data_IF_203991462134
#
_entry.id   IF_203991462134
#
_cell.length_a   1.000
_cell.length_b   1.000
_cell.length_c   1.000
_cell.angle_alpha   90.00
_cell.angle_beta   90.00
_cell.angle_gamma   90.00
#
_symmetry.space_group_name_H-M   'P 1'
#
loop_
_entity.id
_entity.type
_entity.pdbx_description
1 polymer ?
#
# COMPACT_ATOMS: atom_id res chain seq x y z
N UNK A 1 21.13 3.53 18.97
CA UNK A 1 19.48 2.71 18.43
C UNK A 1 18.95 2.45 20.04
N UNK A 2 18.18 3.38 20.33
CA UNK A 2 17.64 2.98 21.60
C UNK A 2 16.34 1.83 21.35
N UNK A 3 16.67 1.14 22.19
CA UNK A 3 15.22 -0.27 22.28
C UNK A 3 14.23 0.09 23.38
N UNK A 4 12.79 0.05 22.86
CA UNK A 4 11.73 0.28 23.78
C UNK A 4 10.68 -0.88 23.93
N UNK A 5 9.39 -0.86 24.74
CA UNK A 5 8.42 -2.09 24.99
C UNK A 5 7.38 -1.37 25.45
N UNK A 6 6.34 -1.23 24.52
CA UNK A 6 4.88 -0.69 24.50
C UNK A 6 3.49 -1.34 24.54
N UNK A 7 2.27 -2.14 24.37
CA UNK A 7 1.22 -2.39 24.55
C UNK A 7 0.52 -1.82 23.24
N UNK A 8 0.07 -2.53 22.61
CA UNK A 8 -0.92 -2.50 20.99
C UNK A 8 -1.87 -3.12 20.62
N UNK A 9 -3.56 -2.42 21.58
CA UNK A 9 -4.61 -3.45 21.04
C UNK A 9 -5.81 -2.35 20.01
N UNK A 10 -5.90 -2.74 18.64
CA UNK A 10 -6.93 -2.63 18.30
C UNK A 10 -6.84 -1.20 17.67
N UNK A 11 -7.29 -1.48 15.94
CA UNK A 11 -6.50 -0.44 14.85
C UNK A 11 -7.97 0.15 14.15
N UNK A 12 -8.85 1.69 14.14
CA UNK A 12 -8.60 2.01 13.04
C UNK A 12 -8.51 3.63 13.40
N UNK A 13 -8.14 4.59 12.15
CA UNK A 13 -7.85 5.97 12.55
C UNK A 13 -6.40 5.94 12.42
N UNK A 14 -5.81 7.04 12.16
CA UNK A 14 -4.13 7.53 12.16
C UNK A 14 -3.90 7.99 13.90
N UNK A 15 -4.50 8.31 14.64
CA UNK A 15 -4.22 8.95 15.86
C UNK A 15 -4.11 7.91 16.31
N UNK A 16 -5.18 6.69 16.57
CA UNK A 16 -5.53 5.53 17.38
C UNK A 16 -4.33 4.22 16.65
N UNK A 17 -3.53 4.54 15.77
CA UNK A 17 -2.69 3.77 14.96
C UNK A 17 -1.30 3.73 15.50
N UNK A 18 -1.42 5.02 16.26
CA UNK A 18 -0.07 5.23 16.59
C UNK A 18 0.59 4.70 18.04
N UNK A 19 1.47 4.31 18.30
CA UNK A 19 1.76 3.62 19.61
C UNK A 19 1.83 4.74 20.78
N UNK A 20 1.70 5.81 20.48
CA UNK A 20 2.03 6.85 21.85
C UNK A 20 0.54 7.90 21.76
N UNK A 21 -0.29 7.18 20.95
CA UNK A 21 -1.74 8.24 20.89
C UNK A 21 -1.87 8.66 22.16
N UNK A 22 -1.98 7.68 23.06
CA UNK A 22 -2.35 8.30 24.55
C UNK A 22 -1.61 9.34 25.08
N UNK A 23 -0.46 9.71 24.46
CA UNK A 23 0.32 10.24 25.24
C UNK A 23 0.20 11.97 24.88
N UNK A 24 -0.96 12.52 23.94
CA UNK A 24 -1.34 13.09 23.30
C UNK A 24 -2.04 13.67 24.37
N UNK A 25 -2.76 13.58 25.19
CA UNK A 25 -3.55 13.92 26.71
C UNK A 25 -2.97 13.79 27.99
N UNK A 26 -1.54 12.57 27.84
CA UNK A 26 -1.19 12.06 29.35
C UNK A 26 -0.36 13.64 29.92
N UNK A 27 -0.98 13.51 31.76
CA UNK A 27 -0.56 14.94 32.33
C UNK A 27 0.16 14.57 33.62
N UNK A 28 1.32 15.43 33.80
CA UNK A 28 2.53 14.85 34.76
C UNK A 28 1.92 14.37 35.94
N UNK A 29 1.94 13.30 35.90
CA UNK A 29 1.43 12.41 37.30
C UNK A 29 0.48 10.96 36.57
N UNK A 30 0.34 10.79 35.67
CA UNK A 30 -0.49 9.64 34.48
C UNK A 30 0.54 8.49 34.34
N UNK A 31 0.11 7.47 34.94
CA UNK A 31 1.16 6.05 34.98
C UNK A 31 1.90 5.89 33.34
N UNK A 32 0.99 5.87 32.73
CA UNK A 32 1.87 6.34 31.24
C UNK A 32 3.05 7.26 31.25
N UNK A 33 2.81 8.49 31.88
CA UNK A 33 3.56 9.24 31.49
C UNK A 33 4.91 9.15 32.29
N UNK A 34 4.93 7.90 33.49
CA UNK A 34 5.91 7.38 34.47
C UNK A 34 6.65 6.70 33.42
N UNK A 35 5.81 5.78 32.89
CA UNK A 35 6.81 4.56 31.42
C UNK A 35 7.63 5.41 30.42
N UNK A 36 7.06 6.73 29.89
CA UNK A 36 7.44 7.28 29.16
C UNK A 36 9.06 7.96 29.81
N UNK A 37 8.72 8.67 30.92
CA UNK A 37 10.11 8.90 31.51
C UNK A 37 11.04 8.36 31.87
N UNK A 38 10.52 6.92 32.03
CA UNK A 38 11.67 5.48 32.36
C UNK A 38 12.28 5.11 31.34
N UNK A 39 12.06 5.89 30.22
CA UNK A 39 12.08 4.96 28.70
C UNK A 39 12.99 6.08 28.11
N UNK A 40 13.21 7.55 29.09
CA UNK A 40 13.90 8.52 28.59
C UNK A 40 13.31 9.15 27.01
N UNK A 41 11.73 9.11 26.95
CA UNK A 41 11.13 9.51 26.08
C UNK A 41 10.98 11.12 25.95
N UNK A 42 9.90 11.15 27.83
CA UNK A 42 9.96 12.50 28.87
C UNK A 42 10.94 13.17 29.32
N UNK A 43 11.43 14.11 29.38
CA UNK A 43 12.33 14.71 30.57
C UNK A 43 11.04 14.77 32.03
N UNK A 44 12.71 15.56 33.11
CA UNK A 44 11.84 15.63 34.62
C UNK A 44 10.49 17.07 34.32
N UNK A 45 10.33 17.53 33.24
CA UNK A 45 8.68 18.28 33.16
C UNK A 45 7.97 17.56 32.84
N UNK A 46 8.02 16.38 32.16
CA UNK A 46 6.94 15.48 31.34
C UNK A 46 6.80 15.97 29.86
N UNK A 47 7.88 16.46 29.73
CA UNK A 47 7.83 17.20 28.19
C UNK A 47 8.73 16.25 27.22
N UNK A 48 8.56 16.20 25.95
CA UNK A 48 9.35 15.11 25.21
C UNK A 48 10.61 15.85 25.46
N UNK A 49 11.56 14.89 25.46
CA UNK A 49 13.06 14.79 25.50
C UNK A 49 13.21 15.37 24.34
N UNK A 50 14.43 16.60 23.93
CA UNK A 50 14.15 16.93 22.80
C UNK A 50 15.25 16.60 21.74
N UNK A 51 15.87 14.97 21.86
CA UNK A 51 16.27 14.78 20.99
C UNK A 51 14.62 13.69 20.05
N UNK A 52 13.39 13.56 20.92
CA UNK A 52 12.75 12.77 20.81
C UNK A 52 11.41 13.60 20.44
N UNK A 53 11.19 14.69 20.36
CA UNK A 53 9.56 15.71 20.43
C UNK A 53 9.34 15.79 19.08
N UNK A 54 10.63 15.87 17.82
CA UNK A 54 9.93 15.58 16.31
C UNK A 54 9.01 14.09 16.17
N UNK A 55 9.70 13.04 16.83
CA UNK A 55 9.46 12.13 16.50
C UNK A 55 7.90 11.37 17.20
N UNK A 56 7.83 11.90 18.38
CA UNK A 56 6.59 12.06 19.50
C UNK A 56 5.03 12.90 18.70
N UNK A 57 5.51 14.14 18.13
CA UNK A 57 5.23 14.91 17.27
C UNK A 57 4.48 14.38 16.40
N UNK A 58 5.23 13.73 15.25
CA UNK A 58 5.28 12.90 14.20
C UNK A 58 4.30 11.55 14.40
N UNK A 59 4.02 10.98 15.69
CA UNK A 59 3.31 10.25 16.00
C UNK A 59 1.86 10.61 17.11
N UNK A 60 1.94 11.77 17.19
CA UNK A 60 0.27 12.45 17.84
C UNK A 60 0.22 12.86 16.66
N UNK A 61 0.16 12.91 15.46
CA UNK A 61 -0.54 13.94 14.61
C UNK A 61 0.24 13.38 12.95
N UNK A 62 0.07 11.84 12.81
CA UNK A 62 1.17 11.41 11.42
C UNK A 62 -0.46 12.34 10.33
N UNK A 63 0.45 12.31 9.49
CA UNK A 63 -0.24 12.60 8.14
C UNK A 63 0.44 11.55 7.10
N UNK A 64 0.95 10.73 6.95
CA UNK A 64 1.90 9.59 6.37
C UNK A 64 1.88 8.63 7.10
N UNK A 65 1.42 7.28 6.67
CA UNK A 65 2.48 5.77 7.70
C UNK A 65 2.71 5.46 6.50
N UNK A 66 3.39 4.62 6.83
CA UNK A 66 4.50 3.72 6.26
C UNK A 66 4.47 2.38 6.33
N UNK A 67 3.69 1.38 6.09
CA UNK A 67 3.88 -0.10 6.63
C UNK A 67 4.88 -0.74 5.40
N UNK A 68 6.12 -1.10 6.42
CA UNK A 68 6.77 -2.49 5.82
C UNK A 68 6.75 -3.28 6.02
N UNK A 69 6.81 -4.10 5.38
CA UNK A 69 6.77 -5.90 5.51
C UNK A 69 7.75 -6.57 4.78
N UNK A 70 9.16 -7.07 5.57
CA UNK A 70 9.83 -7.92 4.80
C UNK A 70 9.95 -9.56 5.60
N UNK A 71 10.07 -10.55 4.51
CA UNK A 71 10.05 -11.88 5.05
C UNK A 71 10.68 -12.83 4.02
N UNK A 72 11.15 -13.72 4.66
CA UNK A 72 11.37 -15.11 4.29
C UNK A 72 10.83 -15.96 4.26
N UNK A 73 11.38 -17.60 4.11
CA UNK A 73 10.94 -18.87 4.91
C UNK A 73 10.64 -19.06 6.09
N UNK A 74 11.80 -18.15 6.94
CA UNK A 74 11.95 -18.64 8.50
C UNK A 74 11.35 -17.23 9.36
N UNK A 75 10.80 -15.91 8.53
CA UNK A 75 10.52 -14.93 10.00
C UNK A 75 10.49 -13.81 8.81
N UNK A 76 8.95 -13.16 9.35
CA UNK A 76 8.63 -11.58 8.88
C UNK A 76 8.84 -10.78 10.12
N UNK A 77 9.35 -9.70 9.58
CA UNK A 77 9.40 -8.35 10.09
C UNK A 77 8.57 -7.30 9.47
N UNK A 78 8.14 -6.61 10.57
CA UNK A 78 6.83 -5.25 10.06
C UNK A 78 7.93 -4.42 11.31
N UNK A 79 7.59 -3.09 10.23
CA UNK A 79 8.11 -1.71 10.51
C UNK A 79 7.33 -0.83 10.06
N UNK A 80 6.27 -0.33 10.69
CA UNK A 80 5.38 0.76 10.99
C UNK A 80 6.34 2.67 10.79
N UNK A 81 6.29 2.89 9.88
CA UNK A 81 6.93 4.31 10.02
C UNK A 81 5.58 5.48 10.29
N UNK A 82 6.02 6.75 10.76
CA UNK A 82 5.13 7.79 10.76
C UNK A 82 5.53 8.73 10.36
N UNK A 83 5.18 9.37 9.74
CA UNK A 83 5.43 11.05 9.08
C UNK A 83 4.24 12.45 9.85
N UNK A 84 4.28 13.54 10.18
CA UNK A 84 4.07 14.57 10.49
C UNK A 84 4.41 15.57 9.95
N UNK A 85 3.54 16.59 10.61
CA UNK A 85 3.83 18.16 9.99
C UNK A 85 5.66 18.78 10.81
N UNK A 86 5.78 18.09 11.89
CA UNK A 86 6.82 18.77 12.66
C UNK A 86 8.58 18.19 11.74
N UNK A 87 8.53 17.14 11.27
CA UNK A 87 9.43 16.26 10.16
C UNK A 87 8.95 16.18 8.77
N UNK A 88 8.90 16.67 7.92
CA UNK A 88 8.06 16.59 7.03
C UNK A 88 9.25 15.45 5.87
N UNK A 89 10.34 14.90 5.93
CA UNK A 89 11.36 14.40 5.75
C UNK A 89 11.75 13.13 6.13
N UNK A 90 11.45 12.87 7.47
CA UNK A 90 11.84 11.78 8.42
C UNK A 90 10.47 11.37 8.90
N UNK A 91 10.87 9.91 9.39
CA UNK A 91 9.99 9.46 9.89
C UNK A 91 10.11 8.57 10.89
N UNK A 92 9.22 8.42 11.98
CA UNK A 92 9.75 7.66 13.13
C UNK A 92 8.87 6.36 13.28
N UNK A 93 9.88 5.38 13.04
CA UNK A 93 9.25 4.02 12.47
C UNK A 93 9.65 3.21 14.39
N UNK A 94 8.65 2.34 14.17
CA UNK A 94 8.24 1.73 15.60
C UNK A 94 8.25 0.02 14.54
N UNK A 95 8.99 -0.99 15.21
CA UNK A 95 8.56 -2.57 14.95
C UNK A 95 8.31 -3.79 16.40
N UNK A 96 6.97 -3.83 15.79
CA UNK A 96 6.47 -5.02 16.97
C UNK A 96 8.02 -6.14 17.29
N UNK A 97 7.57 -6.59 18.80
CA UNK A 97 8.35 -7.35 19.04
C UNK A 97 7.28 -8.46 19.89
N UNK A 98 6.83 -8.32 20.18
CA UNK A 98 5.30 -9.47 20.61
C UNK A 98 3.85 -8.82 20.69
N UNK A 99 3.39 -9.06 21.60
CA UNK A 99 1.95 -8.39 21.76
C UNK A 99 1.82 -6.87 22.50
N UNK A 100 2.90 -6.87 23.55
CA UNK A 100 3.09 -5.94 24.49
C UNK A 100 4.16 -5.35 24.12
N UNK A 101 5.58 -5.48 22.99
CA UNK A 101 7.24 -5.19 23.35
C UNK A 101 7.44 -4.28 21.65
N UNK A 102 7.80 -3.09 21.59
CA UNK A 102 8.01 -2.54 20.24
C UNK A 102 9.18 -1.85 20.30
N UNK A 103 9.98 -1.63 19.41
CA UNK A 103 11.49 -0.95 19.12
C UNK A 103 10.92 0.41 18.19
N UNK A 104 11.18 1.50 19.17
CA UNK A 104 10.93 2.70 18.26
C UNK A 104 12.79 3.20 17.56
N UNK A 105 12.88 3.71 16.01
CA UNK A 105 13.85 4.06 15.26
C UNK A 105 13.61 6.03 15.59
N UNK A 106 14.91 6.33 15.52
CA UNK A 106 14.39 8.01 14.98
C UNK A 106 15.53 8.05 14.88
N UNK A 107 16.06 9.04 13.66
CA UNK A 107 15.29 9.06 12.46
C UNK A 107 15.26 7.96 12.01
N UNK A 108 13.90 7.84 10.51
CA UNK A 108 13.91 7.04 9.72
C UNK A 108 14.11 7.27 8.41
N UNK A 109 15.24 7.41 7.95
CA UNK A 109 14.97 8.14 6.27
C UNK A 109 14.26 7.10 5.38
N UNK A 110 13.14 7.44 4.14
CA UNK A 110 12.97 6.74 2.55
C UNK A 110 13.79 6.02 2.41
N UNK A 111 15.64 6.01 2.57
CA UNK A 111 16.66 5.10 2.30
C UNK A 111 16.94 4.01 3.02
N UNK A 112 16.32 4.46 4.47
CA UNK A 112 16.56 3.11 4.63
C UNK A 112 15.58 1.90 4.61
N UNK A 113 14.21 2.45 4.27
CA UNK A 113 13.15 1.77 3.99
C UNK A 113 13.74 0.62 2.75
N UNK A 114 14.23 1.72 1.87
CA UNK A 114 14.92 1.20 0.17
C UNK A 114 15.79 0.32 0.04
N UNK A 115 16.76 0.69 1.06
CA UNK A 115 18.20 -0.37 2.11
C UNK A 115 17.73 -1.66 2.77
N UNK A 116 16.29 -1.24 3.80
CA UNK A 116 16.09 -3.17 4.35
C UNK A 116 14.82 -3.57 2.87
N UNK A 117 14.42 -2.99 2.10
CA UNK A 117 13.91 -4.00 1.10
C UNK A 117 14.85 -4.25 0.15
N UNK A 118 16.06 -4.03 -0.46
CA UNK A 118 16.43 -4.33 -1.13
C UNK A 118 17.67 -5.57 -0.53
N UNK A 119 17.69 -5.62 0.88
CA UNK A 119 18.56 -6.63 1.79
C UNK A 119 17.92 -7.95 1.58
N UNK A 120 16.20 -7.03 2.12
CA UNK A 120 15.27 -8.55 2.01
C UNK A 120 15.06 -9.20 0.98
N UNK A 121 15.15 -9.05 -0.14
CA UNK A 121 15.10 -9.49 -1.61
C UNK A 121 16.30 -10.28 -1.96
N UNK A 122 17.33 -9.83 -1.56
CA UNK A 122 18.82 -10.25 -1.78
C UNK A 122 18.79 -9.74 -3.50
N UNK A 123 18.36 -8.40 -3.89
CA UNK A 123 18.82 -7.53 -5.06
C UNK A 123 20.24 -7.40 -5.60
N UNK A 124 20.86 -8.05 -5.00
CA UNK A 124 22.50 -7.81 -5.02
C UNK A 124 23.09 -8.38 -6.76
N UNK A 125 21.46 -10.00 -6.91
CA UNK A 125 21.92 -10.91 -8.37
C UNK A 125 20.85 -10.22 -9.23
N UNK A 126 21.68 -9.99 -10.30
CA UNK A 126 20.49 -9.66 -11.80
C UNK A 126 19.41 -10.74 -11.28
N UNK A 127 18.22 -10.89 -11.98
CA UNK A 127 17.25 -11.66 -12.38
C UNK A 127 16.43 -11.06 -13.67
N UNK A 128 16.38 -11.98 -14.49
CA UNK A 128 15.51 -11.72 -16.00
C UNK A 128 14.09 -11.27 -15.50
N UNK A 129 13.58 -10.75 -16.63
CA UNK A 129 12.11 -10.20 -16.68
C UNK A 129 11.97 -11.48 -17.79
N UNK A 130 10.92 -12.37 -17.29
CA UNK A 130 10.22 -13.22 -17.81
C UNK A 130 9.16 -12.59 -19.08
N UNK A 131 8.81 -11.50 -18.82
CA UNK A 131 8.07 -10.88 -19.69
C UNK A 131 6.25 -11.00 -19.30
N UNK A 132 6.10 -11.87 -18.24
CA UNK A 132 4.43 -12.62 -17.57
C UNK A 132 4.43 -11.04 -16.61
N UNK A 133 3.43 -10.39 -16.90
CA UNK A 133 2.23 -9.12 -16.13
C UNK A 133 1.06 -9.06 -16.66
N UNK A 134 -0.12 -8.79 -15.58
CA UNK A 134 -1.14 -8.38 -16.23
C UNK A 134 -1.97 -7.79 -14.78
N UNK A 135 -3.09 -6.90 -14.95
CA UNK A 135 -3.63 -6.58 -13.81
C UNK A 135 -4.70 -7.50 -13.29
N UNK A 136 -4.43 -7.63 -12.60
CA UNK A 136 -5.55 -8.52 -11.73
C UNK A 136 -6.39 -7.77 -10.58
N UNK A 137 -7.64 -8.26 -10.55
CA UNK A 137 -8.32 -7.94 -9.26
C UNK A 137 -7.60 -8.96 -8.34
N UNK A 138 -7.87 -8.22 -6.41
CA UNK A 138 -7.51 -9.40 -5.37
C UNK A 138 -7.85 -10.75 -5.22
N UNK A 139 -9.07 -10.78 -6.21
CA UNK A 139 -9.68 -12.13 -6.12
C UNK A 139 -9.10 -13.21 -6.74
N UNK A 140 -8.78 -12.74 -8.06
CA UNK A 140 -7.88 -12.81 -9.53
C UNK A 140 -6.68 -13.27 -9.27
N UNK A 141 -5.70 -12.70 -8.47
CA UNK A 141 -4.37 -12.61 -7.62
C UNK A 141 -4.74 -14.00 -6.69
N UNK A 142 -5.23 -13.53 -5.58
CA UNK A 142 -5.88 -14.68 -4.85
C UNK A 142 -6.30 -16.13 -5.43
N UNK A 143 -6.90 -15.86 -6.31
CA UNK A 143 -7.20 -17.47 -7.08
C UNK A 143 -5.82 -17.85 -7.79
N UNK A 144 -4.64 -17.09 -8.41
CA UNK A 144 -3.75 -17.60 -8.68
C UNK A 144 -2.41 -18.05 -7.87
N UNK A 145 -2.50 -16.91 -6.80
CA UNK A 145 -1.53 -17.65 -5.67
C UNK A 145 -2.11 -19.29 -5.07
N UNK A 146 -3.04 -19.23 -4.98
CA UNK A 146 -3.60 -20.41 -4.71
C UNK A 146 -3.48 -21.61 -5.43
N UNK A 147 -3.78 -21.22 -6.63
CA UNK A 147 -3.56 -22.14 -7.84
C UNK A 147 -2.31 -22.89 -7.86
N UNK A 148 -1.59 -21.87 -8.01
CA UNK A 148 0.05 -22.35 -7.78
C UNK A 148 0.49 -23.28 -6.72
N UNK A 149 0.07 -22.78 -4.97
CA UNK A 149 0.56 -23.89 -4.25
C UNK A 149 -0.25 -24.98 -4.11
N UNK A 150 -1.28 -25.38 -4.94
CA UNK A 150 -2.54 -26.46 -5.28
C UNK A 150 -1.34 -27.54 -5.99
N UNK A 151 -0.76 -26.59 -6.89
CA UNK A 151 -0.45 -27.22 -7.91
C UNK A 151 0.74 -28.10 -6.93
N UNK A 152 1.73 -27.40 -6.94
CA UNK A 152 2.83 -27.45 -5.83
C UNK A 152 2.49 -28.35 -4.63
N UNK A 153 1.44 -28.64 -4.18
CA UNK A 153 1.29 -29.27 -3.43
C UNK A 153 0.71 -31.00 -4.13
N UNK A 154 0.08 -30.84 -5.22
CA UNK A 154 0.18 -32.17 -5.92
C UNK A 154 1.34 -32.84 -7.00
N UNK A 155 2.17 -31.56 -6.90
CA UNK A 155 3.33 -32.13 -7.77
C UNK A 155 4.68 -32.64 -6.52
N UNK A 156 4.35 -32.39 -5.32
CA UNK A 156 4.96 -32.87 -4.09
C UNK A 156 4.55 -34.34 -3.64
N UNK A 157 3.21 -34.46 -3.71
CA UNK A 157 2.68 -35.77 -3.38
C UNK A 157 2.73 -36.85 -4.42
N UNK A 158 2.55 -36.37 -5.57
CA UNK A 158 3.26 -37.04 -6.89
C UNK A 158 4.63 -37.65 -6.52
N UNK A 159 5.49 -36.68 -6.22
CA UNK A 159 7.01 -37.09 -5.78
C UNK A 159 7.35 -38.27 -4.85
N UNK A 160 6.53 -37.78 -3.39
CA UNK A 160 6.40 -38.70 -2.16
C UNK A 160 5.96 -40.25 -2.73
N UNK A 161 4.45 -39.86 -3.31
CA UNK A 161 3.84 -41.39 -3.92
C UNK A 161 5.03 -42.22 -4.90
N UNK A 162 6.14 -41.72 -5.73
CA UNK A 162 6.61 -41.97 -6.62
C UNK A 162 6.05 -42.09 -7.96
N UNK A 163 5.07 -41.12 -8.34
CA UNK A 163 4.28 -40.79 -9.61
C UNK A 163 4.56 -39.71 -10.03
N UNK A 164 5.32 -40.13 -11.46
CA UNK A 164 6.29 -39.49 -11.94
C UNK A 164 5.14 -38.35 -13.40
N UNK A 165 3.52 -38.21 -12.99
CA UNK A 165 3.29 -37.82 -14.02
C UNK A 165 1.57 -37.19 -13.12
N UNK A 166 1.76 -36.63 -12.30
CA UNK A 166 0.33 -36.29 -11.52
C UNK A 166 -0.69 -35.70 -13.30
N UNK A 167 -2.18 -35.76 -12.85
CA UNK A 167 -2.96 -35.56 -13.77
C UNK A 167 -2.45 -33.74 -13.60
N UNK A 168 -3.13 -33.39 -15.09
CA UNK A 168 -2.96 -32.04 -15.29
C UNK A 168 -3.46 -31.38 -14.92
N UNK A 169 -3.33 -30.12 -13.94
CA UNK A 169 -3.68 -29.27 -13.13
C UNK A 169 -4.16 -29.83 -11.79
N UNK A 170 -5.58 -29.08 -11.13
CA UNK A 170 -5.76 -29.68 -10.03
C UNK A 170 -7.92 -28.80 -10.33
N UNK A 171 -8.07 -30.00 -9.52
CA UNK A 171 -9.44 -29.54 -9.34
C UNK A 171 -10.40 -28.03 -8.11
N UNK A 172 -11.03 -27.15 -8.23
CA UNK A 172 -11.45 -26.41 -8.07
C UNK A 172 -11.46 -26.14 -6.40
N UNK A 173 -11.75 -27.65 -5.62
CA UNK A 173 -12.22 -28.15 -4.00
C UNK A 173 -10.20 -27.89 -3.67
N UNK A 174 -9.38 -27.93 -4.30
CA UNK A 174 -7.83 -28.16 -3.91
C UNK A 174 -7.21 -26.88 -3.87
N UNK A 175 -7.65 -25.73 -5.12
CA UNK A 175 -7.15 -24.32 -5.33
C UNK A 175 -8.17 -23.37 -3.80
N UNK A 176 -8.82 -24.53 -3.94
CA UNK A 176 -10.26 -23.31 -2.75
C UNK A 176 -9.65 -23.43 -1.38
N UNK A 177 -8.63 -25.00 -1.06
CA UNK A 177 -8.39 -25.14 0.12
C UNK A 177 -7.17 -24.56 0.34
N UNK A 178 -6.64 -24.38 -0.70
CA UNK A 178 -4.63 -24.12 -0.96
C UNK A 178 -5.18 -21.87 -0.22
N UNK A 179 -6.56 -21.51 -0.51
CA UNK A 179 -6.75 -20.33 -0.37
C UNK A 179 -6.89 -20.22 0.93
N UNK A 180 -7.53 -21.05 1.24
CA UNK A 180 -7.90 -21.03 2.86
C UNK A 180 -6.75 -20.96 3.83
N UNK A 181 -5.71 -22.30 3.42
CA UNK A 181 -4.53 -22.04 4.13
C UNK A 181 -4.33 -20.99 4.07
N UNK A 182 -3.55 -20.66 2.96
CA UNK A 182 -2.64 -19.09 2.95
C UNK A 182 -3.83 -17.59 3.79
N UNK A 183 -4.94 -17.93 3.96
CA UNK A 183 -5.75 -16.79 4.60
C UNK A 183 -5.59 -17.79 6.19
N UNK A 184 -5.51 -18.46 6.75
CA UNK A 184 -5.09 -18.88 7.81
C UNK A 184 -3.63 -19.04 8.50
N UNK A 185 -2.77 -19.17 7.46
CA UNK A 185 -1.31 -19.42 7.84
C UNK A 185 -0.45 -18.10 7.71
N UNK A 186 0.57 -18.01 7.89
CA UNK A 186 2.15 -16.99 7.95
C UNK A 186 2.65 -17.52 6.98
N UNK A 187 2.76 -18.93 7.04
CA UNK A 187 4.00 -19.56 6.48
C UNK A 187 4.40 -19.29 5.15
N UNK A 188 5.51 -18.33 5.16
CA UNK A 188 5.94 -18.07 4.01
C UNK A 188 6.52 -18.86 2.88
N UNK A 189 6.21 -20.02 3.17
CA UNK A 189 6.72 -21.25 1.91
C UNK A 189 5.74 -21.14 0.93
N UNK A 190 4.69 -20.72 1.06
CA UNK A 190 3.52 -20.85 0.73
C UNK A 190 2.81 -19.12 -0.67
N UNK A 191 2.91 -19.45 -1.35
CA UNK A 191 2.58 -18.11 -2.37
C UNK A 191 1.03 -17.51 -1.54
N UNK A 192 0.37 -18.06 -1.33
CA UNK A 192 -1.19 -17.26 -1.05
C UNK A 192 -0.98 -16.86 0.29
N UNK A 193 -0.22 -17.29 1.41
CA UNK A 193 0.47 -16.56 2.43
C UNK A 193 0.96 -15.40 2.41
N UNK A 194 2.20 -15.46 1.49
CA UNK A 194 2.80 -14.14 1.04
C UNK A 194 2.37 -13.28 0.57
N UNK A 195 1.28 -13.26 -0.38
CA UNK A 195 0.18 -12.66 -1.86
C UNK A 195 -0.99 -11.83 -0.62
N UNK A 196 -1.27 -12.70 0.46
CA UNK A 196 -1.78 -11.92 1.77
C UNK A 196 -0.97 -10.86 2.30
N UNK A 197 0.31 -10.99 3.17
CA UNK A 197 1.13 -10.35 3.65
C UNK A 197 1.31 -9.15 2.88
N UNK A 198 1.12 -9.17 1.29
CA UNK A 198 1.72 -7.93 0.37
C UNK A 198 0.53 -7.06 0.38
N UNK A 199 -0.76 -7.53 -0.15
CA UNK A 199 -2.23 -7.14 -0.43
C UNK A 199 -2.62 -5.98 0.79
N UNK A 200 -2.80 -5.14 0.51
CA UNK A 200 -3.78 -4.43 1.60
C UNK A 200 -5.48 -4.63 1.42
N UNK A 201 -6.03 -5.25 1.15
CA UNK A 201 -7.26 -5.72 0.77
C UNK A 201 -7.79 -7.36 1.26
N UNK A 202 -8.27 -6.98 2.32
CA UNK A 202 -8.78 -8.53 2.54
C UNK A 202 -10.04 -9.39 1.29
N UNK A 203 -9.37 -10.16 1.01
CA UNK A 203 -9.67 -10.90 0.00
C UNK A 203 -11.11 -12.25 1.00
N UNK A 204 -11.94 -12.70 0.93
CA UNK A 204 -12.69 -13.80 1.05
C UNK A 204 -12.47 -15.26 0.74
N UNK A 205 -11.64 -16.14 1.08
CA UNK A 205 -11.28 -17.24 0.69
C UNK A 205 -11.88 -18.53 0.32
N UNK A 206 -13.37 -17.95 0.54
CA UNK A 206 -13.92 -19.06 -0.29
C UNK A 206 -14.27 -19.21 -1.63
N UNK A 207 -14.93 -20.66 -1.97
CA UNK A 207 -15.41 -21.23 -3.08
C UNK A 207 -15.73 -20.07 -4.22
N UNK A 208 -16.46 -19.01 -3.81
CA UNK A 208 -17.40 -18.17 -4.77
C UNK A 208 -16.56 -17.60 -5.67
N UNK A 209 -15.32 -17.05 -4.40
CA UNK A 209 -14.31 -15.84 -4.80
C UNK A 209 -13.36 -16.66 -5.70
N UNK A 210 -12.63 -17.71 -5.27
CA UNK A 210 -11.43 -18.25 -6.08
C UNK A 210 -12.44 -18.78 -7.65
N UNK A 211 -13.39 -19.44 -7.64
CA UNK A 211 -13.96 -19.59 -8.31
C UNK A 211 -13.85 -18.43 -9.84
N UNK A 212 -14.47 -17.46 -9.02
CA UNK A 212 -14.75 -15.84 -9.86
C UNK A 212 -13.15 -15.95 -10.13
N UNK A 213 -12.66 -15.41 -9.44
CA UNK A 213 -10.77 -15.24 -10.02
C UNK A 213 -10.33 -16.29 -10.84
N UNK A 214 -10.59 -17.76 -10.69
CA UNK A 214 -10.24 -17.90 -11.91
C UNK A 214 -10.86 -18.02 -12.94
N UNK A 215 -12.02 -17.52 -13.38
CA UNK A 215 -12.78 -17.26 -14.29
C UNK A 215 -12.12 -16.24 -14.95
N UNK A 216 -11.61 -15.12 -14.47
CA UNK A 216 -10.61 -13.82 -14.50
C UNK A 216 -9.34 -14.75 -15.29
N UNK A 217 -8.44 -15.51 -14.77
CA UNK A 217 -7.31 -15.69 -15.35
C UNK A 217 -7.59 -16.68 -16.55
N UNK A 218 -8.57 -17.14 -16.53
CA UNK A 218 -8.57 -18.38 -18.18
C UNK A 218 -9.11 -17.42 -18.92
N UNK A 219 -9.50 -15.92 -18.65
CA UNK A 219 -9.90 -14.31 -20.12
C UNK A 219 -8.52 -14.05 -19.86
N UNK A 220 -7.43 -14.00 -19.10
CA UNK A 220 -5.90 -13.50 -19.92
C UNK A 220 -5.44 -14.86 -20.49
N UNK A 221 -5.86 -15.74 -20.22
CA UNK A 221 -5.25 -17.33 -21.13
C UNK A 221 -3.95 -17.27 -20.25
N UNK A 222 -4.30 -17.39 -19.55
CA UNK A 222 -3.18 -17.39 -18.21
C UNK A 222 -3.36 -18.79 -17.16
N UNK A 223 -4.71 -19.58 -17.46
CA UNK A 223 -5.07 -20.81 -17.14
C UNK A 223 -6.33 -21.54 -17.77
N UNK A 224 -6.00 -22.52 -17.75
CA UNK A 224 -6.91 -23.18 -18.88
C UNK A 224 -8.07 -24.06 -17.76
N UNK A 225 -9.21 -24.52 -17.83
CA UNK A 225 -10.06 -25.82 -17.32
C UNK A 225 -10.23 -26.91 -18.72
N UNK A 226 -9.66 -27.91 -17.81
CA UNK A 226 -9.36 -29.30 -18.56
C UNK A 226 -10.88 -29.69 -18.80
N UNK A 227 -11.77 -29.40 -20.18
CA UNK A 227 -13.37 -29.99 -20.29
C UNK A 227 -13.27 -31.44 -19.94
N UNK A 228 -12.60 -31.80 -19.82
CA UNK A 228 -12.90 -33.41 -19.23
C UNK A 228 -13.10 -33.72 -17.71
N UNK A 229 -12.15 -33.41 -16.87
CA UNK A 229 -11.58 -33.43 -15.73
C UNK A 229 -12.38 -32.30 -14.92
N UNK A 230 -12.21 -31.13 -15.59
CA UNK A 230 -12.59 -29.85 -14.55
C UNK A 230 -11.76 -29.29 -13.58
N UNK A 231 -10.46 -29.82 -13.85
CA UNK A 231 -9.34 -29.51 -13.46
C UNK A 231 -8.97 -27.87 -13.94
N UNK A 232 -8.10 -26.72 -13.21
CA UNK A 232 -7.50 -25.99 -13.39
C UNK A 232 -5.61 -26.07 -14.25
N UNK A 233 -5.20 -25.84 -14.95
CA UNK A 233 -4.20 -25.75 -15.10
C UNK A 233 -3.27 -24.02 -16.10
N UNK A 234 -2.10 -24.05 -15.59
CA UNK A 234 -1.25 -22.92 -16.22
C UNK A 234 -1.66 -23.24 -17.59
N UNK A 235 -2.09 -22.48 -18.97
CA UNK A 235 -1.16 -22.24 -19.96
C UNK A 235 0.13 -22.77 -20.11
N UNK A 236 0.94 -23.28 -21.67
CA UNK A 236 1.93 -23.33 -21.56
C UNK A 236 3.05 -21.78 -21.80
N UNK A 237 2.45 -20.76 -21.78
CA UNK A 237 3.11 -19.43 -21.65
C UNK A 237 3.79 -19.52 -20.19
N UNK A 238 2.47 -19.50 -19.25
CA UNK A 238 2.26 -19.43 -17.85
C UNK A 238 3.49 -20.74 -16.84
N UNK A 239 3.94 -21.79 -17.84
CA UNK A 239 4.69 -22.53 -17.31
C UNK A 239 6.27 -22.22 -16.51
N UNK A 240 7.18 -21.64 -17.12
CA UNK A 240 7.83 -21.15 -16.83
C UNK A 240 7.84 -20.38 -15.53
N UNK A 241 7.07 -19.11 -15.51
CA UNK A 241 6.49 -18.10 -14.95
C UNK A 241 6.17 -18.65 -13.23
N UNK A 242 5.00 -19.66 -13.48
CA UNK A 242 4.74 -20.56 -12.22
C UNK A 242 5.57 -21.35 -11.45
N UNK A 243 6.66 -21.79 -12.07
CA UNK A 243 7.54 -22.72 -11.84
C UNK A 243 8.34 -21.70 -10.50
N UNK A 244 8.46 -20.53 -11.19
CA UNK A 244 9.33 -19.69 -10.31
C UNK A 244 8.62 -19.25 -9.06
N UNK A 245 7.50 -18.93 -9.44
CA UNK A 245 6.57 -18.51 -8.06
C UNK A 245 6.25 -19.73 -7.09
N UNK A 246 6.23 -21.14 -7.45
CA UNK A 246 6.48 -22.11 -6.79
C UNK A 246 7.48 -22.20 -5.72
N UNK A 247 8.12 -21.31 -5.33
CA UNK A 247 9.26 -21.50 -4.68
C UNK A 247 9.89 -19.77 -3.93
N UNK A 248 8.69 -19.28 -3.24
CA UNK A 248 9.30 -18.01 -2.65
C UNK A 248 10.26 -18.30 -1.70
N UNK A 249 11.46 -17.38 -1.80
CA UNK A 249 12.51 -16.89 -1.10
C UNK A 249 12.47 -15.91 -0.47
N UNK A 250 11.92 -15.20 -0.54
CA UNK A 250 12.01 -14.06 0.34
C UNK A 250 10.47 -12.76 -0.52
N UNK A 251 10.16 -11.95 0.15
CA UNK A 251 9.60 -10.93 0.23
C UNK A 251 9.29 -9.29 0.52
N UNK A 252 9.27 -8.41 0.22
CA UNK A 252 9.04 -6.85 0.73
C UNK A 252 7.89 -6.53 -0.05
N UNK A 253 6.87 -6.03 1.24
CA UNK A 253 6.24 -4.58 1.16
C UNK A 253 5.82 -3.24 1.62
N UNK A 254 5.84 -2.55 0.94
CA UNK A 254 6.26 -1.30 1.19
C UNK A 254 4.20 -0.39 1.09
N UNK A 255 3.43 -0.40 2.32
CA UNK A 255 2.10 0.27 1.50
C UNK A 255 2.04 2.24 2.44
N UNK A 256 1.81 2.61 1.54
CA UNK A 256 1.49 4.24 2.35
C UNK A 256 0.08 4.76 2.43
N UNK A 257 -0.31 4.89 3.74
CA UNK A 257 -1.58 5.48 4.08
C UNK A 257 -1.29 7.06 3.90
N UNK A 258 -1.44 7.77 3.09
CA UNK A 258 -1.70 9.42 3.12
C UNK A 258 -3.64 9.62 3.84
N UNK A 259 -3.35 10.68 4.64
CA UNK A 259 -4.65 11.17 5.50
C UNK A 259 -4.87 12.37 4.51
N UNK A 260 -6.13 12.66 3.53
CA UNK A 260 -6.41 13.70 3.01
C UNK A 260 -7.55 14.09 3.90
N UNK A 261 -7.96 14.54 5.12
CA UNK A 261 -9.38 15.21 5.88
C UNK A 261 -9.22 13.28 6.68
N UNK A 262 -10.50 12.89 6.36
CA UNK A 262 -10.83 11.53 7.27
C UNK A 262 -10.46 10.05 6.19
N UNK A 263 -10.12 10.29 5.38
CA UNK A 263 -10.00 9.46 4.27
C UNK A 263 -8.75 9.11 3.93
N UNK A 264 -8.55 7.69 4.26
CA UNK A 264 -6.90 7.52 3.71
C UNK A 264 -6.75 6.71 2.41
N UNK A 265 -5.79 7.44 1.55
CA UNK A 265 -5.49 6.93 0.52
C UNK A 265 -3.86 6.21 0.06
N UNK A 266 -4.83 5.01 -0.01
CA UNK A 266 -3.34 3.44 -0.11
C UNK A 266 -2.50 3.28 -1.15
N UNK A 267 -1.52 3.40 -1.51
CA UNK A 267 -1.10 2.76 -2.49
C UNK A 267 0.24 1.74 -1.98
N UNK A 268 0.42 0.32 -2.71
CA UNK A 268 1.11 -0.46 -1.99
C UNK A 268 2.10 -0.96 -3.41
N UNK A 269 3.24 -1.17 -2.88
CA UNK A 269 4.36 -1.58 -3.37
C UNK A 269 5.04 -3.30 -2.99
N UNK A 270 4.97 -4.33 -3.55
CA UNK A 270 5.28 -5.60 -3.52
C UNK A 270 6.43 -6.31 -4.16
N UNK A 271 7.58 -6.98 -4.19
CA UNK A 271 8.48 -7.35 -4.21
C UNK A 271 8.35 -8.85 -3.44
N UNK A 272 8.34 -10.19 -4.61
CA UNK A 272 8.59 -11.22 -4.69
C UNK A 272 9.72 -11.73 -4.59
N UNK A 273 10.91 -11.77 -4.42
CA UNK A 273 12.33 -13.35 -4.78
C UNK A 273 12.04 -14.46 -5.11
N UNK A 274 11.80 -15.21 -6.05
CA UNK A 274 11.81 -16.64 -6.52
C UNK A 274 13.35 -17.25 -6.92
N UNK A 275 13.51 -18.13 -6.68
CA UNK A 275 14.82 -18.92 -7.12
C UNK A 275 15.63 -17.80 -9.14
N UNK A 276 14.37 -17.37 -9.21
CA UNK A 276 14.77 -17.26 -10.94
C UNK A 276 14.04 -15.85 -10.64
N UNK A 277 13.74 -15.02 -10.53
CA UNK A 277 12.54 -13.73 -10.63
C UNK A 277 12.26 -13.05 -9.61
N UNK A 278 12.26 -11.61 -10.26
CA UNK A 278 11.89 -11.01 -9.26
C UNK A 278 10.02 -10.34 -9.67
N UNK A 279 9.29 -11.10 -8.72
CA UNK A 279 7.67 -10.35 -9.22
C UNK A 279 7.43 -9.04 -8.47
N UNK A 280 6.93 -8.05 -9.07
CA UNK A 280 6.86 -6.78 -8.20
C UNK A 280 4.67 -7.09 -8.53
N UNK A 281 4.36 -6.53 -7.14
CA UNK A 281 2.79 -6.43 -7.48
C UNK A 281 2.47 -4.58 -6.81
N UNK A 282 2.05 -3.93 -7.79
CA UNK A 282 1.80 -2.82 -7.22
C UNK A 282 0.00 -2.43 -7.59
N UNK A 283 -0.44 -2.20 -5.91
CA UNK A 283 -2.13 -1.77 -5.77
C UNK A 283 -2.17 -0.35 -6.04
N UNK A 284 -3.24 -0.93 -6.90
CA UNK A 284 -4.16 1.10 -7.07
C UNK A 284 -5.38 0.68 -6.58
N UNK A 285 -5.67 2.16 -5.64
CA UNK A 285 -6.80 2.35 -5.22
C UNK A 285 -7.91 2.69 -6.00
N UNK A 286 -8.90 2.42 -6.67
CA UNK A 286 -9.68 2.88 -6.82
C UNK A 286 -11.34 2.02 -6.65
N UNK A 287 -12.34 2.33 -7.42
CA UNK A 287 -13.82 1.90 -7.19
C UNK A 287 -14.05 0.58 -7.44
N UNK A 288 -13.02 -0.15 -8.64
CA UNK A 288 -12.15 -1.87 -8.25
C UNK A 288 -10.71 -1.81 -7.99
N UNK A 289 -10.32 -1.95 -7.62
CA UNK A 289 -8.83 -2.38 -6.87
C UNK A 289 -8.15 -3.21 -8.18
N UNK A 290 -7.41 -3.00 -8.86
CA UNK A 290 -6.22 -3.85 -9.54
C UNK A 290 -5.03 -3.60 -9.01
N UNK A 291 -4.31 -5.08 -9.29
CA UNK A 291 -3.01 -5.21 -8.71
C UNK A 291 -1.94 -5.82 -10.19
N UNK A 292 -1.38 -4.56 -10.40
CA UNK A 292 -0.46 -5.09 -11.65
C UNK A 292 0.54 -5.61 -11.39
N UNK A 293 0.87 -7.06 -11.42
CA UNK A 293 1.53 -8.27 -11.02
C UNK A 293 2.28 -8.57 -12.47
N UNK A 294 3.99 -8.41 -12.03
CA UNK A 294 4.63 -9.61 -13.54
C UNK A 294 5.80 -9.34 -12.62
N UNK A 295 6.46 -9.83 -13.81
CA UNK A 295 8.12 -9.58 -13.65
C UNK A 295 8.63 -8.33 -14.00
N UNK A 296 10.01 -8.22 -13.23
CA UNK A 296 10.55 -6.67 -13.16
C UNK A 296 12.04 -6.68 -12.99
N UNK A 297 12.83 -5.97 -13.54
CA UNK A 297 13.98 -6.08 -13.58
C UNK A 297 13.97 -5.46 -11.68
N UNK A 298 15.10 -5.49 -10.68
CA UNK A 298 15.48 -4.81 -10.04
C UNK A 298 15.66 -3.40 -10.10
N UNK A 299 16.01 -2.81 -10.85
CA UNK A 299 16.05 -1.23 -10.98
C UNK A 299 14.62 -0.41 -11.11
N UNK A 300 13.82 -1.59 -12.20
CA UNK A 300 12.42 -0.50 -12.12
C UNK A 300 11.52 -1.01 -11.07
N UNK A 301 11.72 -1.68 -9.87
CA UNK A 301 10.66 -2.44 -8.75
C UNK A 301 11.71 -1.08 -7.34
N UNK A 302 12.43 -0.98 -7.97
CA UNK A 302 13.50 -0.09 -6.52
C UNK A 302 12.97 1.52 -7.01
N UNK A 303 12.80 1.91 -7.70
CA UNK A 303 12.16 3.02 -8.68
C UNK A 303 11.26 3.39 -8.29
N UNK A 304 10.20 2.18 -8.28
CA UNK A 304 9.14 1.88 -8.00
C UNK A 304 8.75 2.34 -6.00
N UNK A 305 9.71 2.02 -5.74
CA UNK A 305 9.63 1.68 -3.99
C UNK A 305 9.77 3.31 -3.74
N UNK A 306 10.93 3.90 -4.50
CA UNK A 306 11.79 5.27 -4.15
C UNK A 306 10.52 6.33 -4.78
N UNK A 307 9.56 6.48 -6.07
CA UNK A 307 8.91 6.92 -5.74
C UNK A 307 7.78 6.91 -4.94
N UNK A 308 7.18 5.66 -4.46
CA UNK A 308 6.10 5.39 -3.20
C UNK A 308 6.44 5.95 -2.28
N UNK A 309 7.82 6.14 -1.69
CA UNK A 309 8.50 6.75 -0.65
C UNK A 309 7.99 8.45 -0.65
N UNK A 310 8.46 8.62 -1.54
CA UNK A 310 9.44 10.25 -2.07
C UNK A 310 7.61 11.05 -2.79
N UNK A 311 6.53 10.26 -2.67
CA UNK A 311 5.60 10.80 -3.31
C UNK A 311 5.41 12.09 -2.18
N UNK A 312 5.01 13.61 -2.36
CA UNK A 312 4.40 14.66 -1.70
C UNK A 312 3.14 14.32 -0.96
N UNK A 313 3.23 14.49 0.41
CA UNK A 313 2.05 14.65 1.29
C UNK A 313 1.18 15.28 0.70
N UNK A 314 0.24 15.31 0.64
CA UNK A 314 -1.06 15.98 0.04
C UNK A 314 -1.57 16.83 1.59
N UNK A 315 -0.80 18.13 1.52
CA UNK A 315 -1.83 18.74 2.73
C UNK A 315 -2.83 19.14 2.16
N UNK A 316 -4.03 19.25 3.03
CA UNK A 316 -5.61 19.40 2.84
C UNK A 316 -5.31 21.13 2.24
N UNK A 317 -5.41 21.22 0.63
CA UNK A 317 -5.72 22.54 0.36
C UNK A 317 -6.63 23.51 1.74
N UNK A 318 -6.06 24.37 2.29
CA UNK A 318 -7.59 25.15 3.04
C UNK A 318 -8.30 25.45 1.82
N UNK A 319 -9.41 24.98 1.88
CA UNK A 319 -11.14 25.85 0.78
C UNK A 319 -10.72 26.75 1.25
N UNK A 320 -10.52 27.68 0.28
CA UNK A 320 -10.60 28.77 0.04
C UNK A 320 -12.16 28.78 -0.06
N UNK A 321 -12.25 29.79 1.19
CA UNK A 321 -13.93 29.31 1.32
C UNK A 321 -14.42 30.31 0.01
N UNK A 322 -15.50 29.86 -0.73
CA UNK A 322 -15.34 30.63 -1.92
C UNK A 322 -16.07 31.99 -1.35
N UNK A 323 -16.26 32.89 -1.87
CA UNK A 323 -16.42 34.09 -1.02
C UNK A 323 -17.93 33.99 -1.61
N UNK A 324 -18.47 34.13 -0.33
CA UNK A 324 -19.85 34.36 -0.09
C UNK A 324 -20.58 34.81 -1.80
N UNK A 325 -21.36 34.16 -2.15
CA UNK A 325 -21.58 34.84 -3.76
C UNK A 325 -22.06 35.96 -3.06
N UNK A 326 -21.37 37.05 -3.84
CA UNK A 326 -21.70 38.61 -3.74
C UNK A 326 -23.65 38.48 -4.26
N UNK A 327 -24.17 38.62 -3.22
CA UNK A 327 -25.83 38.71 -3.65
C UNK A 327 -25.79 39.78 -4.26
N UNK A 328 -26.12 39.32 -5.76
CA UNK A 328 -26.70 40.61 -6.31
C UNK A 328 -27.88 41.54 -6.46
N UNK A 329 -27.89 42.24 -5.55
CA UNK A 329 -28.58 43.40 -5.24
C UNK A 329 -28.49 44.53 -6.53
N UNK A 330 -29.62 43.40 -7.29
CA UNK A 330 -29.61 43.63 -8.65
C UNK A 330 -29.90 45.04 -9.19
N UNK A 331 -28.80 45.42 -10.43
CA UNK A 331 -29.05 46.27 -11.40
C UNK A 331 -27.90 45.40 -12.36
N UNK A 332 -28.02 45.57 -13.37
CA UNK A 332 -27.80 45.17 -14.59
C UNK A 332 -27.44 46.53 -14.95
N UNK A 333 -26.01 46.75 -14.79
CA UNK A 333 -25.19 47.88 -15.61
C UNK A 333 -23.68 47.53 -15.88
N UNK A 334 -24.70 46.30 -17.64
CA UNK A 334 -23.59 45.97 -18.56
C UNK A 334 -22.77 47.69 -18.44
N UNK A 335 -21.51 47.09 -19.40
CA UNK A 335 -20.33 47.82 -19.88
C UNK A 335 -21.20 48.20 -21.17
N UNK A 336 -21.70 49.34 -21.73
CA UNK A 336 -22.01 49.36 -22.98
C UNK A 336 -20.65 50.28 -23.62
N UNK A 337 -20.48 49.91 -24.76
CA UNK A 337 -19.03 50.66 -25.30
C UNK A 337 -19.97 51.20 -26.95
N UNK A 338 -19.36 52.73 -27.16
CA UNK A 338 -20.03 53.19 -28.45
C UNK A 338 -19.64 52.05 -29.74
N UNK A 339 -20.48 52.10 -30.50
CA UNK A 339 -20.60 50.91 -31.74
C UNK A 339 -19.57 52.13 -32.82
N UNK A 340 -19.09 53.62 -32.68
CA UNK A 340 -18.55 54.15 -33.65
C UNK A 340 -17.09 54.12 -33.24
N UNK A 341 -16.76 54.07 -31.80
CA UNK A 341 -14.87 54.43 -31.41
C UNK A 341 -14.59 53.78 -30.82
N UNK A 342 -15.39 52.50 -29.98
CA UNK A 342 -15.69 51.57 -29.46
C UNK A 342 -14.91 52.30 -27.63
N UNK A 343 -15.46 53.43 -27.55
CA UNK A 343 -15.30 53.94 -26.64
C UNK A 343 -16.47 53.91 -25.09
N UNK A 344 -15.61 53.54 -24.14
CA UNK A 344 -17.05 53.09 -23.11
C UNK A 344 -18.11 54.03 -22.84
N UNK A 345 -19.10 53.67 -22.52
CA UNK A 345 -20.27 54.52 -22.24
C UNK A 345 -20.90 54.12 -20.63
N UNK A 346 -20.80 55.25 -20.16
CA UNK A 346 -21.43 55.81 -18.43
C UNK A 346 -22.67 55.39 -18.73
N UNK A 347 -23.52 54.37 -17.76
CA UNK A 347 -24.81 54.04 -17.89
C UNK A 347 -25.84 54.72 -17.85
N UNK A 348 -26.48 55.11 -19.11
CA UNK A 348 -27.60 56.10 -19.39
C UNK A 348 -26.97 57.17 -20.38
N UNK A 349 -26.08 57.25 -21.00
CA UNK A 349 -25.54 58.26 -21.83
C UNK A 349 -26.26 57.83 -23.16
N UNK A 350 -26.89 59.15 -23.76
CA UNK A 350 -27.67 59.79 -25.20
C UNK A 350 -26.55 59.64 -26.25
N UNK A 351 -25.42 59.96 -25.56
CA UNK A 351 -24.49 60.41 -26.54
C UNK A 351 -22.77 60.06 -26.28
N UNK A 352 -22.22 59.84 -27.42
CA UNK A 352 -20.91 59.44 -26.60
C UNK A 352 -20.04 60.48 -26.19
N UNK A 353 -19.52 60.84 -25.24
CA UNK A 353 -18.40 61.78 -24.81
C UNK A 353 -17.33 61.91 -25.56
N UNK A 354 -16.79 60.63 -26.18
CA UNK A 354 -15.18 60.67 -27.05
C UNK A 354 -15.40 61.11 -28.23
N UNK A 355 -16.38 60.94 -29.20
CA UNK A 355 -16.74 61.31 -30.96
C UNK A 355 -17.82 61.76 -30.76
N UNK A 356 -18.84 62.27 -29.69
CA UNK A 356 -20.13 62.95 -30.22
C UNK A 356 -21.16 62.39 -30.89
N UNK A 357 -21.11 60.78 -30.94
CA UNK A 357 -22.27 59.92 -31.84
C UNK A 357 -22.98 59.82 -30.95
N UNK A 358 -24.44 59.84 -31.27
CA UNK A 358 -25.78 59.70 -30.63
C UNK A 358 -25.70 57.78 -30.18
N UNK A 359 -25.71 57.21 -29.04
CA UNK A 359 -26.17 56.14 -28.67
C UNK A 359 -27.15 55.23 -27.97
#
# INVERSE_FOLDING_TARGET
MGQMRLLAEHLPKPADTSPLHFARNAKPGDEDAGLLAKEGLLDDEGMPAAQWRAAIENLVAPARQVVAAFGNTASITELHAFQGAASPQKLTGFTPRGENECTLAWPVEPMDLLALATTALGLEANTPDLGAGADLTPRALTAFAALVDAIRESEIEALLAREPNPEDGVDLASVTRAAQAGALTTDTRWLSSVVRQMIPVEVEANRKTVEAGLGELVKLDWVAKNAKSGNHAFNPDMDIPRRTLSAPVAFAALSVADWIGNEPRHACVGGLRTIGALWAFEFRSGDTPLIRVGTVRETTFLLALQALLSAPVETPQPKVAEAPPKKDTGYGGGHKFCTQCGAELTPGAKFCMACGAQV
#
